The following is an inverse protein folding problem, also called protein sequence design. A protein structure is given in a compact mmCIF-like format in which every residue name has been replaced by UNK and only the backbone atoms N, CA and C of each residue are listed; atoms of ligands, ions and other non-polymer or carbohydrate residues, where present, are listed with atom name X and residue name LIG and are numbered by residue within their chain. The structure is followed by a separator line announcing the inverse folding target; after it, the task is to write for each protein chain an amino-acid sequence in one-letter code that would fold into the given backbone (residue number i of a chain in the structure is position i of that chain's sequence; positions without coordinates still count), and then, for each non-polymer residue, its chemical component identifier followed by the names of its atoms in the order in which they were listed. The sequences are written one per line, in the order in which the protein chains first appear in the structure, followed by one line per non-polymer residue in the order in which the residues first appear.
data_IF_726946256064
#
_entry.id   IF_726946256064
#
_cell.length_a   1.000
_cell.length_b   1.000
_cell.length_c   1.000
_cell.angle_alpha   90.00
_cell.angle_beta   90.00
_cell.angle_gamma   90.00
#
_symmetry.space_group_name_H-M   'P 1'
#
loop_
_entity.id
_entity.type
_entity.pdbx_description
1 polymer ?
#
# COMPACT_ATOMS: atom_id res chain seq x y z
N UNK A 1 -6.36 -11.04 12.60
CA UNK A 1 -5.22 -10.09 12.78
C UNK A 1 -4.65 -10.21 11.73
N UNK A 2 -4.74 -8.88 10.76
CA UNK A 2 -4.06 -8.78 9.33
C UNK A 2 -2.80 -7.86 10.13
N UNK A 3 -1.53 -7.99 9.02
CA UNK A 3 -0.18 -7.18 9.14
C UNK A 3 0.31 -7.08 8.03
N UNK A 4 0.49 -5.78 7.53
CA UNK A 4 0.79 -5.32 5.93
C UNK A 4 2.25 -4.55 6.72
N UNK A 5 3.28 -5.19 5.43
CA UNK A 5 4.43 -4.46 5.62
C UNK A 5 4.62 -3.98 4.02
N UNK A 6 5.42 -2.63 4.21
CA UNK A 6 6.37 -1.92 2.97
C UNK A 6 7.17 -2.22 2.96
N UNK A 7 8.14 -2.20 1.39
CA UNK A 7 9.66 -2.31 1.25
C UNK A 7 10.13 -1.37 1.86
N UNK A 8 9.69 -0.46 2.01
CA UNK A 8 10.86 1.04 2.67
C UNK A 8 10.79 0.22 4.26
N UNK A 9 10.51 -0.50 4.97
CA UNK A 9 9.86 -1.06 6.27
C UNK A 9 9.23 -0.93 6.97
N UNK A 10 8.51 -0.22 6.78
CA UNK A 10 6.85 0.72 7.81
C UNK A 10 6.32 -1.18 7.78
N UNK A 11 5.17 -0.73 8.75
CA UNK A 11 4.39 -1.91 9.38
C UNK A 11 3.37 -1.54 9.96
N UNK A 12 2.33 -2.26 9.56
CA UNK A 12 1.15 -1.69 10.23
C UNK A 12 0.42 -3.63 10.92
N UNK A 13 -0.27 -3.19 11.78
CA UNK A 13 -0.98 -4.47 12.01
C UNK A 13 -2.49 -4.43 12.94
N UNK A 14 -3.32 -5.36 13.12
CA UNK A 14 -4.55 -4.49 13.64
C UNK A 14 -5.54 -5.99 13.38
N UNK A 15 -6.87 -5.54 14.31
CA UNK A 15 -8.03 -7.06 13.96
C UNK A 15 -8.95 -6.08 12.55
N UNK A 16 -9.09 -4.71 12.84
CA UNK A 16 -9.99 -4.60 11.71
C UNK A 16 -9.00 -4.04 10.48
N UNK A 17 -9.41 -4.67 8.93
CA UNK A 17 -8.70 -4.92 8.23
C UNK A 17 -8.93 -3.75 7.15
N UNK A 18 -10.03 -3.24 7.47
CA UNK A 18 -9.86 -1.83 7.13
C UNK A 18 -8.96 -0.51 7.76
N UNK A 19 -8.84 -0.73 8.77
CA UNK A 19 -7.90 0.35 9.81
C UNK A 19 -6.26 -0.10 9.14
N UNK A 20 -5.92 -1.07 8.99
CA UNK A 20 -4.41 -2.06 8.26
C UNK A 20 -4.53 -1.33 6.83
N UNK A 21 -5.31 -1.72 6.26
CA UNK A 21 -5.47 -1.02 4.59
C UNK A 21 -5.26 0.76 4.87
N UNK A 22 -6.01 1.07 5.23
CA UNK A 22 -6.16 2.61 5.64
C UNK A 22 -4.71 3.76 5.70
N UNK A 23 -4.10 2.48 6.43
CA UNK A 23 -2.74 3.45 7.52
C UNK A 23 -1.39 2.89 6.30
N UNK A 24 -1.84 2.25 5.50
CA UNK A 24 -0.78 1.54 4.50
C UNK A 24 -1.13 2.38 3.32
N UNK A 25 -2.34 2.65 3.35
CA UNK A 25 -2.59 3.71 1.92
C UNK A 25 -1.75 5.06 2.45
N UNK A 26 -2.35 5.90 3.51
CA UNK A 26 -1.87 6.74 4.26
C UNK A 26 -0.39 6.99 4.06
N UNK A 27 0.53 5.95 4.32
CA UNK A 27 1.87 5.54 4.35
C UNK A 27 2.62 5.75 2.92
N UNK A 28 1.85 5.27 1.82
CA UNK A 28 2.02 5.23 0.83
C UNK A 28 2.12 6.77 0.26
N UNK A 29 0.95 7.03 0.53
CA UNK A 29 0.91 8.53 -0.06
C UNK A 29 1.80 9.84 0.07
N UNK A 30 1.87 9.80 1.84
CA UNK A 30 2.79 10.52 2.12
C UNK A 30 3.99 10.45 2.16
N UNK A 31 4.68 9.20 2.54
CA UNK A 31 5.95 8.87 2.66
C UNK A 31 6.73 8.26 1.24
N UNK A 32 5.68 7.69 0.06
CA UNK A 32 6.17 7.93 -1.42
C UNK A 32 5.95 8.47 -2.45
N UNK A 33 4.91 9.89 -1.90
CA UNK A 33 3.96 11.25 -2.69
C UNK A 33 5.20 11.29 -3.70
N UNK A 34 6.19 11.58 -3.25
CA UNK A 34 6.83 12.19 -4.90
C UNK A 34 7.23 11.30 -5.57
N UNK A 35 8.06 10.39 -5.32
CA UNK A 35 7.93 8.81 -6.43
C UNK A 35 6.54 8.70 -6.84
N UNK A 36 5.23 8.28 -6.14
CA UNK A 36 4.28 8.48 -6.89
C UNK A 36 3.70 9.68 -7.73
N UNK A 37 4.05 10.67 -7.39
CA UNK A 37 4.12 11.87 -8.42
C UNK A 37 4.64 12.21 -9.91
N UNK A 38 6.23 10.84 -9.56
CA UNK A 38 6.84 10.65 -10.74
C UNK A 38 6.89 9.94 -11.73
N UNK A 39 5.54 9.13 -11.62
CA UNK A 39 4.91 8.20 -12.16
C UNK A 39 4.40 8.27 -13.11
N UNK A 40 4.25 7.71 -14.52
CA UNK A 40 3.23 8.12 -15.95
C UNK A 40 2.15 7.13 -15.02
N UNK A 41 0.62 7.72 -15.92
CA UNK A 41 -0.75 7.39 -15.31
C UNK A 41 -0.35 5.71 -15.53
N UNK A 42 0.33 5.24 -16.25
CA UNK A 42 0.32 3.01 -16.83
C UNK A 42 1.22 2.71 -15.71
N UNK A 43 2.50 3.59 -15.56
CA UNK A 43 3.21 3.41 -13.83
C UNK A 43 1.96 2.88 -12.87
N UNK A 44 1.34 3.96 -12.82
CA UNK A 44 0.67 3.85 -10.99
C UNK A 44 -0.58 2.80 -11.39
N UNK A 45 -1.16 2.68 -12.82
CA UNK A 45 -2.18 1.54 -12.90
C UNK A 45 -1.35 0.54 -12.50
N UNK A 46 0.02 -0.29 -12.71
CA UNK A 46 0.65 -1.39 -12.87
C UNK A 46 0.67 -1.52 -11.07
N UNK A 47 1.48 0.10 -10.29
CA UNK A 47 1.41 -0.31 -9.13
C UNK A 47 0.10 -0.64 -8.38
N UNK A 48 -1.20 0.17 -8.97
CA UNK A 48 -2.15 0.07 -8.33
C UNK A 48 -2.93 -1.70 -8.50
N UNK A 49 -2.46 -2.22 -9.72
CA UNK A 49 -3.01 -3.48 -9.58
C UNK A 49 -2.07 -4.36 -8.98
N UNK A 50 -0.94 -4.38 -8.48
CA UNK A 50 0.35 -5.23 -7.89
C UNK A 50 -0.36 -5.36 -6.10
N UNK A 51 -0.46 -3.65 -5.93
CA UNK A 51 -1.12 -3.21 -4.58
C UNK A 51 -2.18 -4.55 -4.21
N UNK A 52 -3.28 -4.26 -4.93
CA UNK A 52 -4.29 -4.78 -4.98
C UNK A 52 -4.59 -6.74 -5.14
N UNK A 53 -3.68 -6.91 -6.17
CA UNK A 53 -2.93 -8.38 -6.14
C UNK A 53 -2.81 -8.86 -4.24
N UNK A 54 -1.61 -8.12 -4.27
CA UNK A 54 -0.93 -8.16 -2.57
C UNK A 54 -2.10 -8.08 -1.62
N UNK A 55 -2.77 -7.49 -1.45
CA UNK A 55 -3.99 -7.02 -0.75
C UNK A 55 -5.19 -8.94 -0.91
N UNK A 56 -5.17 -9.24 -2.37
CA UNK A 56 -5.90 -10.45 -2.63
C UNK A 56 -5.36 -11.50 -1.87
N UNK A 57 -3.80 -11.69 -2.08
CA UNK A 57 -2.80 -12.69 -1.95
C UNK A 57 -2.53 -13.06 -0.21
N UNK A 58 -3.30 -11.96 0.54
CA UNK A 58 -2.93 -11.90 2.10
C UNK A 58 -4.42 -11.87 3.29
N UNK A 59 -5.43 -12.01 2.42
CA UNK A 59 -6.17 -12.33 2.66
C UNK A 59 -7.22 -13.09 3.21
#
# INVERSE_FOLDING_TARGET
MKTLSCNCGFTTKGENNYQVEAAMWHHAIHDHGDMLKSMTVEMLEQWLLSKDEQLKAGA
#
